data_IF_560256519383
#
_entry.id   IF_560256519383
#
_cell.length_a   1.000
_cell.length_b   1.000
_cell.length_c   1.000
_cell.angle_alpha   90.00
_cell.angle_beta   90.00
_cell.angle_gamma   90.00
#
_symmetry.space_group_name_H-M   'P 1'
#
loop_
_entity.id
_entity.type
_entity.pdbx_description
1 polymer ?
#
# COMPACT_ATOMS: atom_id res chain seq x y z
N UNK A 1 9.07 9.46 -12.35
CA UNK A 1 8.73 8.58 -10.83
C UNK A 1 10.37 8.07 -10.75
N UNK A 2 10.48 7.91 -9.39
CA UNK A 2 11.93 7.54 -8.79
C UNK A 2 11.64 5.58 -9.26
N UNK A 3 12.68 5.63 -9.26
CA UNK A 3 12.90 3.58 -9.53
C UNK A 3 12.25 3.01 -8.32
N UNK A 4 12.43 3.43 -6.73
CA UNK A 4 11.99 2.91 -5.47
C UNK A 4 10.30 2.90 -5.49
N UNK A 5 9.63 3.54 -5.74
CA UNK A 5 8.84 3.86 -6.52
C UNK A 5 7.74 3.26 -7.45
N UNK A 6 8.80 2.81 -8.63
CA UNK A 6 8.22 1.88 -9.51
C UNK A 6 8.22 0.47 -8.66
N UNK A 7 9.06 0.79 -7.83
CA UNK A 7 9.23 -1.38 -7.74
C UNK A 7 7.69 -1.10 -6.50
N UNK A 8 7.60 0.07 -5.96
CA UNK A 8 6.64 -0.25 -4.76
C UNK A 8 5.54 -0.76 -5.54
N UNK A 9 5.23 0.13 -6.64
CA UNK A 9 3.92 -0.16 -7.15
C UNK A 9 3.83 -1.28 -8.14
N UNK A 10 4.33 -2.25 -8.65
CA UNK A 10 5.06 -3.53 -9.51
C UNK A 10 4.81 -4.63 -7.62
N UNK A 11 5.52 -4.65 -6.48
CA UNK A 11 4.94 -5.12 -5.31
C UNK A 11 3.70 -5.37 -5.16
N UNK A 12 2.39 -3.79 -5.30
CA UNK A 12 1.49 -4.06 -5.29
C UNK A 12 0.68 -4.61 -6.48
N UNK A 13 1.24 -4.55 -7.76
CA UNK A 13 0.41 -4.98 -8.92
C UNK A 13 0.22 -6.60 -8.69
N UNK A 14 1.84 -7.31 -7.58
CA UNK A 14 1.88 -8.54 -7.55
C UNK A 14 1.24 -9.32 -6.71
N UNK A 15 1.08 -8.43 -5.52
CA UNK A 15 0.30 -9.21 -4.26
C UNK A 15 -1.04 -9.74 -4.08
N UNK A 16 -0.88 -10.60 -3.90
CA UNK A 16 -2.30 -11.71 -3.96
C UNK A 16 -3.11 -11.32 -2.76
N UNK A 17 -4.20 -10.66 -2.22
CA UNK A 17 -4.77 -10.41 -1.57
C UNK A 17 -5.80 -11.61 -0.85
N UNK A 18 -5.53 -11.75 -0.10
CA UNK A 18 -6.05 -13.10 0.53
C UNK A 18 -6.99 -12.34 1.81
N UNK A 19 -7.50 -11.67 2.23
CA UNK A 19 -8.10 -10.95 3.42
C UNK A 19 -8.66 -9.63 2.84
N UNK A 20 -9.32 -9.17 3.50
CA UNK A 20 -10.55 -8.19 2.88
C UNK A 20 -10.17 -6.71 3.55
N UNK A 21 -9.37 -6.91 5.14
CA UNK A 21 -9.57 -6.15 6.13
C UNK A 21 -8.04 -6.05 6.78
N UNK A 22 -7.39 -4.96 6.98
CA UNK A 22 -6.35 -4.81 7.55
C UNK A 22 -6.26 -3.01 8.62
N UNK A 23 -5.46 -3.32 9.58
CA UNK A 23 -5.37 -1.84 10.52
C UNK A 23 -3.92 -1.75 10.68
N UNK A 24 -3.85 -0.50 9.73
CA UNK A 24 -2.47 0.25 9.55
C UNK A 24 -1.87 0.86 10.74
N UNK A 25 -2.71 1.07 11.66
CA UNK A 25 -2.15 1.54 12.82
C UNK A 25 -3.36 2.32 13.70
N UNK A 26 -3.62 2.28 15.16
CA UNK A 26 -4.43 1.83 16.11
C UNK A 26 -6.12 2.84 15.63
N UNK A 27 -5.60 4.30 15.15
CA UNK A 27 -6.66 4.98 14.53
C UNK A 27 -7.05 4.39 13.13
N UNK A 28 -6.36 3.87 12.19
CA UNK A 28 -6.26 3.80 11.18
C UNK A 28 -6.72 2.31 10.41
N UNK A 29 -8.31 2.21 10.24
CA UNK A 29 -8.64 0.74 9.26
C UNK A 29 -8.99 0.70 7.96
N UNK A 30 -8.64 -0.24 7.34
CA UNK A 30 -8.89 -0.37 5.87
C UNK A 30 -10.15 -1.28 6.19
N UNK A 31 -11.13 -1.50 5.72
CA UNK A 31 -12.19 -2.22 5.64
C UNK A 31 -12.40 -2.77 4.46
N UNK A 32 -11.66 -2.53 2.73
CA UNK A 32 -11.23 -2.65 1.60
C UNK A 32 -10.49 -2.71 1.28
N UNK A 33 -9.56 -3.78 1.71
CA UNK A 33 -8.33 -3.82 1.13
C UNK A 33 -7.72 -3.24 -0.36
N UNK A 34 -8.59 -4.27 -0.83
CA UNK A 34 -8.43 -4.45 -2.96
C UNK A 34 -8.81 -2.95 -3.31
N UNK A 35 -10.05 -2.11 -2.90
CA UNK A 35 -10.40 -0.98 -3.34
C UNK A 35 -9.06 0.09 -2.83
N UNK A 36 -8.58 -0.01 -1.20
CA UNK A 36 -7.55 0.89 -0.98
C UNK A 36 -6.61 0.76 -1.39
N UNK A 37 -6.11 -0.42 -2.27
CA UNK A 37 -4.59 -0.40 -2.51
C UNK A 37 -4.96 0.31 -4.42
N UNK A 38 -5.64 -0.27 -4.77
CA UNK A 38 -6.38 0.23 -6.17
C UNK A 38 -6.05 1.77 -6.06
N UNK A 39 -6.81 2.30 -5.43
CA UNK A 39 -7.34 4.29 -5.46
C UNK A 39 -6.11 4.93 -5.20
N UNK A 40 -4.97 3.61 -4.11
CA UNK A 40 -3.37 4.59 -3.77
C UNK A 40 -2.54 4.24 -4.98
N UNK A 41 -2.79 3.23 -5.30
CA UNK A 41 -2.04 2.88 -7.06
C UNK A 41 -2.13 3.94 -8.15
N UNK A 42 -3.43 3.75 -8.31
CA UNK A 42 -4.15 5.22 -9.28
C UNK A 42 -3.56 6.00 -9.20
N UNK A 43 -4.11 6.90 -8.12
CA UNK A 43 -3.62 8.04 -7.39
C UNK A 43 -2.03 8.20 -7.55
N UNK A 44 -1.39 7.47 -7.06
CA UNK A 44 0.30 7.62 -7.37
C UNK A 44 1.04 7.81 -8.93
N UNK A 45 0.22 6.76 -9.46
CA UNK A 45 0.52 6.85 -10.57
C UNK A 45 0.14 7.76 -11.48
N UNK A 46 -0.72 8.90 -11.15
CA UNK A 46 -1.63 9.88 -12.23
C UNK A 46 -0.41 11.56 -11.26
N UNK A 47 -0.43 11.23 -10.10
CA UNK A 47 0.16 12.05 -9.51
C UNK A 47 1.37 12.57 -8.62
N UNK A 48 2.36 11.49 -8.61
CA UNK A 48 3.31 11.46 -7.73
C UNK A 48 4.79 12.70 -8.02
N UNK A 49 4.13 13.25 -9.29
CA UNK A 49 5.40 14.78 -9.12
C UNK A 49 4.31 15.73 -8.04
N UNK A 50 3.02 15.57 -7.63
CA UNK A 50 2.06 16.77 -7.03
C UNK A 50 2.58 16.34 -5.43
N UNK A 51 3.09 17.45 -4.95
CA UNK A 51 3.34 17.09 -3.09
C UNK A 51 2.07 16.89 -2.22
N UNK A 52 1.10 17.41 -3.22
CA UNK A 52 -0.63 17.41 -2.19
C UNK A 52 -0.76 16.09 -2.01
N UNK A 53 0.23 15.07 -2.88
CA UNK A 53 -0.37 13.65 -3.29
C UNK A 53 0.89 12.98 -2.00
N UNK A 54 1.81 13.18 -1.93
CA UNK A 54 2.70 12.61 -0.98
C UNK A 54 2.41 11.87 -0.31
N UNK A 55 1.20 11.96 0.95
CA UNK A 55 0.27 11.38 1.62
C UNK A 55 0.11 9.76 0.59
N UNK A 56 -0.02 9.69 -0.20
CA UNK A 56 -0.83 8.60 -1.18
C UNK A 56 0.58 7.41 -1.14
N UNK A 57 1.92 8.32 -1.58
CA UNK A 57 3.00 7.07 -1.64
C UNK A 57 3.52 6.88 -0.19
N UNK A 58 3.13 7.87 0.85
CA UNK A 58 3.51 7.36 2.15
C UNK A 58 2.63 6.24 2.96
N UNK A 59 1.33 6.35 2.70
CA UNK A 59 0.18 5.23 2.81
C UNK A 59 0.93 3.70 2.14
N UNK A 60 0.94 3.66 1.42
CA UNK A 60 1.17 2.71 0.53
C UNK A 60 3.03 1.46 1.03
N UNK A 61 3.70 2.94 1.14
CA UNK A 61 4.86 2.16 1.98
C UNK A 61 4.65 1.80 3.50
N UNK A 62 3.73 2.54 4.63
CA UNK A 62 3.08 2.15 5.51
C UNK A 62 2.46 0.75 5.48
N UNK A 63 1.77 0.40 4.23
CA UNK A 63 0.88 -0.85 3.86
C UNK A 63 1.52 -1.59 4.07
N UNK A 64 2.79 -1.64 2.57
CA UNK A 64 3.66 -2.77 2.46
C UNK A 64 4.00 -3.35 3.32
N UNK A 65 4.74 -2.61 4.69
CA UNK A 65 5.55 -2.74 5.89
C UNK A 65 4.10 -3.11 6.70
N UNK A 66 2.94 -3.53 7.46
CA UNK A 66 2.31 -3.89 7.28
C UNK A 66 2.09 -5.30 7.09
N UNK A 67 1.98 -5.26 5.84
CA UNK A 67 1.59 -6.32 4.43
C UNK A 67 3.00 -7.63 5.10
N UNK A 68 4.01 -7.24 5.40
CA UNK A 68 5.11 -7.78 5.11
C UNK A 68 5.53 -8.36 6.93
N UNK A 69 5.13 -7.51 7.76
CA UNK A 69 5.13 -8.33 9.27
C UNK A 69 4.11 -9.01 9.83
N UNK A 70 3.34 -8.81 8.55
CA UNK A 70 1.55 -9.78 9.18
C UNK A 70 2.48 -11.67 8.57
N UNK A 71 3.03 -11.42 6.98
CA UNK A 71 3.27 -12.51 6.75
C UNK A 71 4.45 -12.92 7.25
N UNK A 72 5.41 -12.51 8.16
CA UNK A 72 6.40 -12.79 9.14
C UNK A 72 5.62 -13.38 10.05
N UNK A 73 4.81 -13.04 10.90
CA UNK A 73 3.88 -13.63 12.08
C UNK A 73 3.57 -14.69 11.40
N UNK A 74 2.87 -14.91 10.31
CA UNK A 74 2.53 -16.26 9.88
C UNK A 74 3.04 -17.42 9.60
N UNK A 75 4.33 -16.65 9.25
CA UNK A 75 5.32 -18.24 9.70
C UNK A 75 6.09 -18.79 10.46
N UNK A 76 6.04 -20.31 10.82
CA UNK A 76 6.31 -20.77 11.24
C UNK A 76 7.86 -20.72 12.21
#
# INVERSE_FOLDING_TARGET
>A
MNEELKQLLEWFDNYEITFNEIRLSQCQYIFDLRKFISVQTNSVRKNWENPTFEYDIISLYQLKKVLEDKENENMP
#
